data_IF_903727646216
#
_entry.id   IF_903727646216
#
_cell.length_a   1.000
_cell.length_b   1.000
_cell.length_c   1.000
_cell.angle_alpha   90.00
_cell.angle_beta   90.00
_cell.angle_gamma   90.00
#
_symmetry.space_group_name_H-M   'P 1'
#
loop_
_entity.id
_entity.type
_entity.pdbx_description
1 polymer ?
#
# COMPACT_ATOMS: atom_id res chain seq x y z
N UNK A 1 -6.62 29.77 54.63
CA UNK A 1 -6.68 28.43 53.78
C UNK A 1 -5.40 28.45 52.42
N UNK A 2 -4.78 27.20 52.65
CA UNK A 2 -3.64 27.53 51.34
C UNK A 2 -4.45 27.42 49.70
N UNK A 3 -3.67 28.13 49.01
CA UNK A 3 -3.92 28.46 47.67
C UNK A 3 -3.99 26.86 47.01
N UNK A 4 -3.57 26.06 47.57
CA UNK A 4 -3.37 24.68 46.91
C UNK A 4 -4.86 23.73 47.31
N UNK A 5 -5.19 24.03 48.83
CA UNK A 5 -6.78 23.61 49.21
C UNK A 5 -7.64 23.89 48.49
N UNK A 6 -7.48 25.34 48.16
CA UNK A 6 -8.42 25.84 47.38
C UNK A 6 -8.78 25.39 45.85
N UNK A 7 -7.42 25.24 45.18
CA UNK A 7 -7.43 24.46 43.78
C UNK A 7 -8.08 22.72 44.13
N UNK A 8 -7.56 21.74 44.98
CA UNK A 8 -8.15 20.69 45.21
C UNK A 8 -9.06 20.74 45.48
N UNK A 9 -10.11 21.91 46.56
CA UNK A 9 -11.72 21.70 46.49
C UNK A 9 -12.01 22.13 45.00
N UNK A 10 -11.54 23.00 44.01
CA UNK A 10 -12.08 23.44 42.62
C UNK A 10 -12.31 22.24 41.76
N UNK A 11 -11.22 21.73 41.86
CA UNK A 11 -11.01 20.00 41.11
C UNK A 11 -11.93 19.22 41.50
N UNK A 12 -12.20 18.58 42.43
CA UNK A 12 -13.24 18.02 43.49
C UNK A 12 -14.09 18.02 42.97
N UNK A 13 -14.65 19.28 42.86
CA UNK A 13 -16.26 19.96 42.78
C UNK A 13 -16.33 20.15 40.85
N UNK A 14 -15.41 20.24 40.11
CA UNK A 14 -15.53 19.78 38.63
C UNK A 14 -15.74 18.44 38.28
N UNK A 15 -15.23 17.50 39.08
CA UNK A 15 -15.34 16.18 38.75
C UNK A 15 -16.57 15.57 39.29
N UNK A 16 -16.92 16.30 40.51
CA UNK A 16 -18.86 15.89 40.88
C UNK A 16 -19.25 16.68 40.18
N UNK A 17 -19.90 17.49 39.17
CA UNK A 17 -19.92 18.26 38.18
C UNK A 17 -20.38 17.52 37.35
N UNK A 18 -19.40 16.60 36.23
CA UNK A 18 -18.77 15.87 35.72
C UNK A 18 -20.18 14.54 35.56
N UNK A 19 -20.18 13.83 36.62
CA UNK A 19 -20.32 12.74 36.69
C UNK A 19 -22.30 13.04 37.15
N UNK A 20 -22.71 14.03 37.55
CA UNK A 20 -23.69 14.56 37.85
C UNK A 20 -24.38 14.77 36.31
N UNK A 21 -23.96 15.19 35.66
CA UNK A 21 -24.38 15.61 34.41
C UNK A 21 -24.39 14.81 33.33
N UNK A 22 -23.18 13.38 33.38
CA UNK A 22 -23.53 11.74 32.66
C UNK A 22 -24.45 11.30 33.37
N UNK A 23 -24.65 11.19 34.89
CA UNK A 23 -25.65 10.48 35.02
C UNK A 23 -27.45 11.21 34.52
N UNK A 24 -27.07 12.36 34.60
CA UNK A 24 -28.73 13.25 34.20
C UNK A 24 -28.91 12.58 32.68
N UNK A 25 -27.97 12.42 32.09
CA UNK A 25 -28.25 12.87 30.06
C UNK A 25 -28.01 11.19 30.25
N UNK A 26 -27.84 10.11 30.99
CA UNK A 26 -28.26 9.14 31.02
C UNK A 26 -29.55 8.17 31.32
N UNK A 27 -30.33 9.25 32.49
CA UNK A 27 -31.55 8.78 33.01
C UNK A 27 -32.87 9.74 32.02
N UNK A 28 -32.23 11.03 31.47
CA UNK A 28 -33.16 11.66 30.59
C UNK A 28 -33.06 10.60 29.35
N UNK A 29 -31.81 10.11 28.46
CA UNK A 29 -32.02 9.01 27.47
C UNK A 29 -32.97 8.04 28.18
N UNK A 30 -33.04 7.83 29.20
CA UNK A 30 -34.34 6.79 29.43
C UNK A 30 -35.39 6.43 29.46
N UNK A 31 -35.80 8.05 29.77
CA UNK A 31 -37.31 8.39 29.79
C UNK A 31 -37.63 9.10 28.62
N UNK A 32 -37.12 9.18 27.63
CA UNK A 32 -37.40 9.80 26.09
C UNK A 32 -38.13 8.34 25.01
N UNK A 33 -37.33 7.49 26.22
CA UNK A 33 -38.18 6.16 25.29
C UNK A 33 -39.53 5.97 25.89
N UNK A 34 -39.73 6.37 26.48
CA UNK A 34 -41.23 6.10 27.50
C UNK A 34 -42.13 7.04 27.54
N UNK A 35 -42.02 7.84 26.58
CA UNK A 35 -43.07 9.04 25.89
C UNK A 35 -43.34 8.92 24.30
N UNK A 36 -43.53 8.01 23.49
CA UNK A 36 -44.34 8.16 22.06
C UNK A 36 -45.48 6.97 22.10
N UNK A 37 -46.26 6.96 22.68
CA UNK A 37 -47.38 6.01 22.98
C UNK A 37 -48.60 7.00 23.33
N UNK A 38 -49.68 7.85 23.50
CA UNK A 38 -50.66 8.66 23.04
C UNK A 38 -51.53 9.62 22.19
N UNK A 39 -51.51 9.55 21.38
CA UNK A 39 -53.20 9.42 20.87
C UNK A 39 -53.47 9.91 19.82
N UNK A 40 -54.29 8.67 19.56
CA UNK A 40 -55.73 8.72 18.65
C UNK A 40 -55.49 9.88 16.56
N UNK A 41 -55.56 9.19 15.58
CA UNK A 41 -56.35 8.78 14.81
C UNK A 41 -57.17 8.75 13.40
N UNK A 42 -57.32 8.46 12.50
CA UNK A 42 -56.89 7.31 11.81
C UNK A 42 -56.85 7.40 10.20
N UNK A 43 -56.56 6.31 9.13
CA UNK A 43 -57.25 6.17 8.01
C UNK A 43 -56.44 4.86 7.34
N UNK A 44 -56.69 3.95 6.88
CA UNK A 44 -56.42 3.18 5.78
C UNK A 44 -54.94 2.07 6.14
N UNK A 45 -55.56 0.60 6.35
CA UNK A 45 -55.43 -0.63 6.05
C UNK A 45 -53.76 -1.12 5.65
N UNK A 46 -53.92 -2.21 5.66
CA UNK A 46 -52.83 -3.36 6.95
C UNK A 46 -52.12 -3.93 5.89
N UNK A 47 -51.29 -3.87 6.62
CA UNK A 47 -49.75 -5.58 6.94
C UNK A 47 -50.06 -6.15 8.30
N UNK A 48 -49.87 -7.37 8.50
CA UNK A 48 -50.37 -8.43 9.34
C UNK A 48 -48.80 -8.29 10.35
N UNK A 49 -49.05 -8.18 11.33
CA UNK A 49 -48.01 -8.24 12.02
C UNK A 49 -47.90 -9.92 12.46
N UNK A 50 -46.24 -9.69 12.93
CA UNK A 50 -46.31 -10.36 14.14
C UNK A 50 -46.32 -12.14 14.33
N UNK A 51 -45.07 -13.12 14.73
CA UNK A 51 -45.12 -13.60 15.91
C UNK A 51 -43.64 -14.03 15.93
N UNK A 52 -43.32 -13.86 17.40
CA UNK A 52 -42.31 -14.92 18.13
C UNK A 52 -41.99 -16.40 17.97
N UNK A 53 -40.77 -16.43 17.37
CA UNK A 53 -40.41 -17.95 17.92
C UNK A 53 -38.72 -17.76 17.71
N UNK A 54 -38.07 -19.17 18.20
CA UNK A 54 -37.32 -19.25 18.71
C UNK A 54 -37.04 -20.50 16.86
N UNK A 55 -35.77 -19.86 16.25
CA UNK A 55 -35.28 -21.56 15.65
C UNK A 55 -34.55 -21.35 14.25
N UNK A 56 -33.36 -22.42 14.49
CA UNK A 56 -32.62 -21.89 13.67
C UNK A 56 -32.72 -22.78 11.83
N UNK A 57 -31.86 -22.43 10.82
CA UNK A 57 -32.03 -23.43 9.23
C UNK A 57 -33.40 -23.16 8.69
N UNK A 58 -32.99 -22.52 7.61
CA UNK A 58 -33.67 -23.46 6.09
C UNK A 58 -33.35 -22.10 4.63
N UNK A 59 -33.32 -21.50 5.07
CA UNK A 59 -33.84 -20.29 4.15
C UNK A 59 -31.84 -19.59 3.36
N UNK A 60 -31.02 -20.19 3.95
CA UNK A 60 -29.53 -20.24 3.47
C UNK A 60 -29.24 -21.47 2.42
N UNK A 61 -29.60 -22.35 2.74
CA UNK A 61 -29.58 -23.75 1.52
C UNK A 61 -30.34 -23.34 0.38
N UNK A 62 -31.14 -22.90 -0.09
CA UNK A 62 -31.91 -23.06 -1.12
C UNK A 62 -31.24 -21.43 -2.24
N UNK A 63 -30.19 -20.32 -1.74
CA UNK A 63 -29.83 -19.37 -2.29
C UNK A 63 -28.25 -20.18 -3.19
N UNK A 64 -27.33 -21.33 -1.84
CA UNK A 64 -26.77 -22.33 -2.25
C UNK A 64 -26.33 -22.77 -3.51
N UNK A 65 -28.27 -23.91 -3.46
CA UNK A 65 -28.36 -24.90 -4.14
C UNK A 65 -28.64 -24.04 -5.47
N UNK A 66 -29.18 -22.88 -5.23
CA UNK A 66 -29.39 -22.41 -7.12
C UNK A 66 -28.34 -21.69 -7.72
N UNK A 67 -27.12 -21.48 -6.88
CA UNK A 67 -26.18 -21.10 -7.16
C UNK A 67 -24.81 -22.03 -8.41
N UNK A 68 -25.25 -23.20 -7.18
CA UNK A 68 -24.13 -24.13 -7.68
C UNK A 68 -24.84 -24.84 -9.12
N UNK A 69 -26.39 -24.89 -8.95
CA UNK A 69 -26.75 -25.58 -10.16
C UNK A 69 -26.87 -24.33 -11.48
N UNK A 70 -26.10 -23.13 -11.48
CA UNK A 70 -25.80 -22.88 -12.75
C UNK A 70 -24.50 -22.60 -12.77
N UNK A 71 -23.73 -22.81 -12.12
CA UNK A 71 -22.63 -22.61 -11.84
C UNK A 71 -22.13 -24.18 -12.85
N UNK A 72 -22.59 -25.19 -12.38
CA UNK A 72 -22.42 -26.56 -13.16
C UNK A 72 -23.16 -26.93 -14.50
N UNK A 73 -24.19 -25.60 -14.65
CA UNK A 73 -24.79 -25.17 -16.27
C UNK A 73 -23.79 -24.92 -16.96
N UNK A 74 -22.87 -23.66 -16.41
CA UNK A 74 -22.16 -23.46 -17.18
C UNK A 74 -20.96 -23.96 -17.34
N UNK A 75 -20.22 -25.01 -16.70
CA UNK A 75 -19.54 -25.72 -16.75
C UNK A 75 -19.96 -27.08 -17.80
N UNK A 76 -21.10 -27.37 -18.12
CA UNK A 76 -21.72 -28.22 -18.65
C UNK A 76 -21.37 -27.78 -20.46
N UNK A 77 -21.71 -26.30 -20.92
CA UNK A 77 -21.38 -25.68 -21.80
C UNK A 77 -20.33 -25.45 -21.91
N UNK A 78 -19.39 -25.61 -20.94
CA UNK A 78 -17.55 -25.06 -21.81
C UNK A 78 -17.05 -26.75 -22.16
N UNK A 79 -17.76 -27.79 -21.28
CA UNK A 79 -17.28 -29.01 -22.28
C UNK A 79 -17.86 -29.43 -22.89
N UNK A 80 -19.28 -28.48 -23.89
CA UNK A 80 -19.57 -29.46 -24.68
C UNK A 80 -19.27 -28.70 -26.32
N UNK A 81 -17.86 -27.57 -25.96
CA UNK A 81 -17.60 -27.06 -27.00
C UNK A 81 -15.87 -27.57 -27.00
N UNK A 82 -15.62 -28.58 -26.73
CA UNK A 82 -14.42 -29.42 -26.73
C UNK A 82 -14.62 -30.96 -27.69
N UNK A 83 -14.56 -30.74 -28.67
CA UNK A 83 -14.19 -31.49 -29.19
C UNK A 83 -12.96 -31.53 -30.84
N UNK A 84 -12.12 -32.00 -31.23
CA UNK A 84 -11.25 -31.21 -32.18
C UNK A 84 -11.13 -32.03 -33.62
N UNK A 85 -11.26 -30.68 -34.48
CA UNK A 85 -11.32 -31.14 -35.89
C UNK A 85 -9.33 -31.38 -36.15
N UNK A 86 -9.99 -32.56 -36.59
CA UNK A 86 -8.47 -32.92 -37.21
C UNK A 86 -8.28 -32.28 -39.10
N UNK A 87 -7.11 -31.97 -39.27
CA UNK A 87 -6.34 -31.86 -40.70
C UNK A 87 -5.51 -31.88 -40.88
N UNK A 88 -4.98 -33.05 -41.32
CA UNK A 88 -4.06 -33.75 -42.13
C UNK A 88 -3.09 -32.57 -42.81
N UNK A 89 -1.85 -32.62 -43.03
CA UNK A 89 -1.65 -32.05 -44.26
C UNK A 89 0.00 -32.77 -44.05
N UNK A 90 0.35 -33.77 -44.62
CA UNK A 90 1.52 -34.85 -44.96
C UNK A 90 2.38 -33.72 -46.68
N UNK A 91 2.95 -33.61 -46.13
CA UNK A 91 3.76 -33.74 -47.41
C UNK A 91 5.38 -34.08 -46.89
N UNK A 92 6.21 -34.81 -48.06
CA UNK A 92 6.68 -36.02 -48.06
C UNK A 92 8.30 -35.44 -48.05
N UNK A 93 9.66 -35.85 -47.46
CA UNK A 93 10.73 -36.12 -47.32
C UNK A 93 11.86 -36.51 -49.08
N UNK A 94 12.38 -35.84 -49.56
CA UNK A 94 13.26 -36.06 -50.27
C UNK A 94 14.62 -35.14 -50.63
N UNK A 95 15.70 -35.23 -49.95
CA UNK A 95 17.15 -35.06 -50.27
C UNK A 95 17.13 -34.75 -52.09
N UNK A 96 18.38 -33.93 -52.09
CA UNK A 96 19.49 -34.27 -52.42
C UNK A 96 20.56 -33.09 -52.81
N UNK A 97 21.91 -32.84 -52.36
CA UNK A 97 23.06 -32.73 -52.88
C UNK A 97 22.84 -31.79 -54.38
N UNK A 98 23.30 -30.71 -53.97
CA UNK A 98 24.68 -29.82 -55.25
C UNK A 98 25.68 -29.10 -54.82
N UNK A 99 26.98 -29.48 -55.09
CA UNK A 99 28.41 -28.71 -54.77
C UNK A 99 28.14 -27.81 -56.31
N UNK A 100 28.86 -26.46 -55.74
CA UNK A 100 29.62 -25.86 -57.02
C UNK A 100 30.50 -24.94 -55.91
N UNK A 101 31.89 -24.94 -56.36
CA UNK A 101 33.03 -24.00 -56.04
C UNK A 101 33.07 -23.23 -57.37
N UNK A 102 33.29 -21.69 -57.15
CA UNK A 102 33.79 -20.66 -58.03
C UNK A 102 34.29 -19.41 -57.22
N UNK A 103 35.61 -19.57 -57.01
CA UNK A 103 36.44 -17.77 -56.88
C UNK A 103 35.77 -17.06 -58.00
N UNK A 104 35.94 -15.90 -57.57
CA UNK A 104 36.31 -14.99 -58.50
C UNK A 104 36.91 -13.51 -57.35
N UNK A 105 38.19 -13.19 -58.16
CA UNK A 105 38.84 -12.07 -57.61
C UNK A 105 37.94 -10.37 -58.15
N UNK A 106 38.02 -9.51 -57.57
CA UNK A 106 37.94 -8.20 -57.91
C UNK A 106 37.12 -7.39 -57.06
N UNK A 107 38.05 -6.57 -56.39
CA UNK A 107 38.85 -5.13 -56.05
C UNK A 107 38.24 -3.91 -56.73
N UNK A 108 37.84 -3.07 -56.11
CA UNK A 108 37.22 -1.68 -56.26
C UNK A 108 37.11 -1.02 -54.72
N UNK A 109 37.86 0.01 -54.96
CA UNK A 109 38.04 1.14 -53.51
C UNK A 109 36.50 1.50 -53.27
N UNK A 110 35.57 1.61 -52.80
CA UNK A 110 35.20 2.85 -52.07
C UNK A 110 34.24 2.34 -49.98
N UNK A 111 34.90 2.39 -49.51
CA UNK A 111 35.09 2.71 -47.86
C UNK A 111 33.96 3.43 -47.93
N UNK A 112 33.04 3.25 -48.09
CA UNK A 112 31.35 3.40 -47.40
C UNK A 112 31.21 2.63 -46.13
N UNK A 113 31.97 2.72 -45.20
CA UNK A 113 31.07 2.21 -44.08
C UNK A 113 29.86 2.41 -43.68
N UNK A 114 28.89 1.77 -44.70
CA UNK A 114 27.61 1.64 -43.49
C UNK A 114 27.46 0.59 -42.59
N UNK A 115 27.03 1.82 -41.17
CA UNK A 115 26.73 1.97 -40.10
C UNK A 115 25.92 0.96 -40.11
N UNK A 116 25.95 -0.26 -39.57
CA UNK A 116 24.73 -1.42 -39.60
C UNK A 116 24.23 -0.32 -38.52
N UNK A 117 22.67 -0.25 -38.99
CA UNK A 117 21.33 0.45 -38.00
C UNK A 117 20.53 -0.44 -37.01
N UNK A 118 21.72 -1.04 -36.44
CA UNK A 118 21.50 -2.26 -35.35
C UNK A 118 21.20 -1.78 -34.45
N UNK A 119 21.88 -0.87 -33.73
CA UNK A 119 21.72 -0.26 -32.70
C UNK A 119 21.01 0.71 -31.84
N UNK A 120 20.35 0.52 -33.04
CA UNK A 120 18.78 1.44 -32.70
C UNK A 120 18.17 0.83 -31.85
N UNK A 121 18.07 -0.21 -32.13
CA UNK A 121 17.07 -1.90 -31.76
C UNK A 121 16.97 -2.04 -30.30
N UNK A 122 18.04 -1.29 -29.48
CA UNK A 122 18.09 -1.61 -27.88
C UNK A 122 17.50 -0.41 -27.20
N UNK A 123 17.22 0.67 -27.44
CA UNK A 123 16.85 1.39 -26.64
C UNK A 123 14.98 1.18 -26.53
N UNK A 124 15.28 1.46 -24.94
CA UNK A 124 13.60 0.99 -24.87
C UNK A 124 12.82 2.31 -24.81
N UNK A 125 11.69 1.74 -25.68
CA UNK A 125 10.40 2.97 -26.47
C UNK A 125 10.06 3.57 -24.81
N UNK A 126 9.59 4.67 -25.07
CA UNK A 126 8.70 5.47 -24.39
C UNK A 126 7.28 4.51 -23.32
N UNK A 127 6.51 3.46 -24.70
CA UNK A 127 5.75 2.42 -23.71
C UNK A 127 6.36 1.59 -22.83
N UNK A 128 7.50 1.32 -22.75
CA UNK A 128 8.48 -0.03 -22.28
C UNK A 128 8.50 1.01 -21.03
N UNK A 129 9.31 2.32 -21.00
CA UNK A 129 9.43 3.23 -19.98
C UNK A 129 7.96 3.72 -19.16
N UNK A 130 7.45 4.02 -19.79
CA UNK A 130 6.24 3.82 -19.10
C UNK A 130 5.18 2.75 -18.30
N UNK A 131 5.34 1.88 -18.75
CA UNK A 131 5.26 0.53 -17.86
C UNK A 131 5.76 0.52 -16.53
N UNK A 132 7.35 0.75 -16.53
CA UNK A 132 8.09 0.38 -15.54
C UNK A 132 8.37 1.82 -14.53
N UNK A 133 7.81 2.78 -15.19
CA UNK A 133 7.06 4.15 -14.44
C UNK A 133 6.68 3.63 -13.18
N UNK A 134 6.79 3.90 -12.00
CA UNK A 134 6.43 3.51 -10.77
C UNK A 134 4.95 4.90 -10.21
N UNK A 135 4.03 5.16 -9.81
CA UNK A 135 3.35 6.06 -9.38
C UNK A 135 3.26 5.97 -8.15
N UNK A 136 3.25 7.60 -7.65
CA UNK A 136 3.27 7.89 -5.98
C UNK A 136 2.03 6.63 -5.24
N UNK A 137 1.35 6.58 -5.55
CA UNK A 137 0.07 5.79 -4.56
C UNK A 137 0.83 3.81 -5.11
N UNK A 138 1.43 3.93 -5.41
CA UNK A 138 2.04 2.75 -5.97
C UNK A 138 3.29 2.51 -4.69
N UNK A 139 4.03 3.11 -4.73
CA UNK A 139 4.93 3.25 -3.68
C UNK A 139 4.30 3.86 -2.22
N UNK A 140 3.64 4.09 -2.20
CA UNK A 140 2.93 4.54 -0.70
C UNK A 140 2.36 3.03 -0.57
N UNK A 141 2.19 2.10 -1.05
CA UNK A 141 1.29 0.61 -0.91
C UNK A 141 3.03 -0.24 -0.29
N UNK A 142 4.10 0.34 -1.48
CA UNK A 142 5.20 -0.92 -1.57
C UNK A 142 6.08 -0.42 -0.14
N UNK A 143 5.81 0.62 -0.06
CA UNK A 143 7.26 1.30 1.02
C UNK A 143 7.65 0.19 2.01
N UNK A 144 6.59 -0.38 3.03
CA UNK A 144 6.65 -0.95 4.24
C UNK A 144 6.99 -2.54 3.53
N UNK A 145 6.79 -2.95 2.01
CA UNK A 145 7.06 -4.46 1.43
C UNK A 145 8.59 -4.62 2.00
N UNK A 146 9.04 -5.96 3.01
CA UNK A 146 10.35 -6.57 2.62
C UNK A 146 10.82 -6.35 1.08
N UNK A 147 10.23 -6.62 -0.11
CA UNK A 147 11.00 -6.73 -1.55
C UNK A 147 11.03 -4.95 -2.07
N UNK A 148 10.41 -4.01 -1.33
CA UNK A 148 10.14 -2.66 -1.68
C UNK A 148 11.71 -2.14 -2.47
N UNK A 149 12.73 -2.32 -1.59
CA UNK A 149 14.16 -1.90 -1.82
C UNK A 149 14.67 -2.78 -2.99
N UNK A 150 14.76 -3.58 -3.34
CA UNK A 150 15.11 -4.42 -4.33
C UNK A 150 14.67 -3.95 -5.97
N UNK A 151 12.77 -4.43 -5.16
CA UNK A 151 11.88 -3.96 -6.73
C UNK A 151 11.89 -2.72 -7.11
N UNK A 152 12.08 -1.62 -6.00
CA UNK A 152 12.38 -0.02 -6.98
C UNK A 152 13.38 0.18 -7.62
N UNK A 153 14.65 -0.52 -7.39
CA UNK A 153 15.88 -0.25 -8.09
C UNK A 153 16.25 -0.59 -9.41
N UNK A 154 16.15 0.15 -10.10
CA UNK A 154 16.16 0.66 -11.63
C UNK A 154 14.57 0.77 -12.56
N UNK A 155 13.80 1.09 -11.45
CA UNK A 155 12.43 0.99 -11.60
C UNK A 155 12.93 2.83 -12.11
N UNK A 156 11.66 3.74 -12.99
CA UNK A 156 11.27 4.86 -13.24
C UNK A 156 10.24 5.73 -12.37
N UNK A 157 10.99 6.97 -11.90
CA UNK A 157 10.15 7.78 -11.21
C UNK A 157 9.85 8.91 -11.83
N UNK A 158 8.31 9.40 -11.62
CA UNK A 158 8.50 10.82 -12.01
C UNK A 158 8.28 12.36 -11.07
N UNK A 159 9.25 12.56 -10.86
CA UNK A 159 9.80 13.38 -10.18
C UNK A 159 9.31 15.46 -10.09
N UNK A 160 8.90 15.74 -9.48
CA UNK A 160 8.64 16.73 -9.26
C UNK A 160 9.46 18.23 -8.76
N UNK A 161 10.18 18.32 -9.97
CA UNK A 161 11.13 19.64 -9.66
C UNK A 161 11.02 20.62 -8.99
N UNK A 162 10.26 21.14 -9.43
CA UNK A 162 9.01 22.51 -9.04
C UNK A 162 8.31 23.53 -9.74
N UNK A 163 8.03 24.66 -9.83
CA UNK A 163 7.20 25.46 -10.70
C UNK A 163 7.83 26.38 -11.52
N UNK A 164 7.34 26.19 -12.88
CA UNK A 164 8.06 27.33 -13.75
C UNK A 164 6.79 28.31 -14.02
N UNK A 165 6.89 29.33 -14.52
CA UNK A 165 5.61 30.34 -15.45
C UNK A 165 4.35 30.02 -15.96
N UNK A 166 5.26 28.41 -16.75
CA UNK A 166 4.20 27.58 -17.40
C UNK A 166 3.34 26.64 -16.79
N UNK A 167 3.60 26.43 -15.46
CA UNK A 167 3.29 25.14 -14.69
C UNK A 167 4.32 24.30 -13.92
N UNK A 168 4.12 22.96 -13.61
CA UNK A 168 4.70 21.88 -12.44
C UNK A 168 5.49 21.75 -13.61
N UNK A 169 7.10 21.43 -13.46
CA UNK A 169 8.10 20.93 -14.11
C UNK A 169 8.28 19.42 -13.56
N UNK A 170 8.19 18.79 -14.14
CA UNK A 170 8.46 17.57 -13.97
C UNK A 170 9.98 16.48 -14.91
N UNK A 171 10.53 16.15 -13.78
CA UNK A 171 11.52 15.36 -14.49
C UNK A 171 11.71 13.61 -14.62
N UNK A 172 11.90 12.82 -15.90
CA UNK A 172 11.44 11.43 -15.45
C UNK A 172 13.28 10.86 -15.16
N UNK A 173 13.27 10.16 -13.52
CA UNK A 173 14.34 9.84 -12.82
C UNK A 173 14.22 8.31 -12.68
N UNK A 174 15.43 7.01 -12.79
CA UNK A 174 15.91 6.48 -12.33
C UNK A 174 15.86 6.47 -11.15
N UNK A 175 15.56 5.31 -10.00
CA UNK A 175 15.99 4.83 -9.11
C UNK A 175 17.17 4.07 -8.70
N UNK A 176 18.07 4.42 -8.17
CA UNK A 176 19.38 4.27 -7.99
C UNK A 176 18.91 2.98 -6.48
N UNK A 177 18.74 3.49 -5.16
CA UNK A 177 18.01 3.09 -4.38
C UNK A 177 17.51 3.35 -3.02
N UNK A 178 17.55 3.29 -2.45
CA UNK A 178 16.57 3.41 -1.15
C UNK A 178 17.42 3.95 -0.01
N UNK A 179 17.20 5.72 0.41
CA UNK A 179 18.10 5.56 1.66
C UNK A 179 16.97 5.79 2.94
N UNK A 180 17.04 4.86 3.65
CA UNK A 180 16.96 5.16 5.29
C UNK A 180 17.28 5.20 6.63
N UNK A 181 18.75 6.17 6.29
CA UNK A 181 19.88 6.46 7.21
C UNK A 181 19.24 7.18 8.49
N UNK A 182 18.37 7.60 8.01
CA UNK A 182 18.05 8.59 9.07
C UNK A 182 16.59 8.87 9.38
N UNK A 183 16.12 7.78 10.41
CA UNK A 183 15.02 7.79 11.37
C UNK A 183 14.26 8.97 12.00
N UNK A 184 15.29 10.27 12.13
CA UNK A 184 14.58 11.10 13.01
C UNK A 184 13.94 12.26 11.70
N UNK A 185 14.04 12.01 10.25
CA UNK A 185 13.32 13.35 9.26
C UNK A 185 12.57 12.08 8.83
N UNK A 186 11.77 12.04 9.60
CA UNK A 186 10.35 11.36 8.67
C UNK A 186 9.76 12.39 8.35
N UNK A 187 8.74 11.77 7.55
CA UNK A 187 7.72 12.74 6.35
C UNK A 187 6.35 12.21 6.27
N UNK A 188 5.44 12.43 6.08
CA UNK A 188 4.02 12.18 6.06
C UNK A 188 4.00 11.88 4.22
N UNK A 189 4.15 10.44 4.17
CA UNK A 189 3.14 10.08 2.65
C UNK A 189 2.16 9.07 3.01
N UNK A 190 1.17 10.43 2.46
CA UNK A 190 -0.29 10.35 2.07
C UNK A 190 -0.82 10.26 3.42
N UNK A 191 -1.08 8.67 3.89
CA UNK A 191 -1.69 8.50 5.27
C UNK A 191 -1.04 7.53 6.16
N UNK A 192 0.47 7.58 6.03
CA UNK A 192 1.61 7.13 6.71
C UNK A 192 2.99 7.62 6.89
N UNK A 193 3.28 7.54 7.72
CA UNK A 193 4.90 8.07 8.16
C UNK A 193 5.90 7.24 7.70
N UNK A 194 6.82 7.61 6.99
CA UNK A 194 7.49 7.07 6.33
C UNK A 194 8.74 8.22 6.48
N UNK A 195 10.78 7.07 6.66
CA UNK A 195 11.61 7.68 6.61
C UNK A 195 12.80 7.15 5.48
N UNK A 196 11.95 6.90 4.69
CA UNK A 196 12.62 6.19 3.75
C UNK A 196 12.38 7.39 2.63
N UNK A 197 13.55 7.53 2.16
CA UNK A 197 13.67 8.38 0.53
C UNK A 197 14.64 7.56 -0.78
N UNK A 198 14.04 7.83 -1.74
CA UNK A 198 14.80 7.51 -3.13
C UNK A 198 15.74 8.66 -3.45
N UNK A 199 16.74 7.40 -3.78
CA UNK A 199 18.01 8.07 -4.51
C UNK A 199 17.76 7.98 -5.72
N UNK A 200 17.40 9.16 -6.91
CA UNK A 200 17.16 9.01 -8.17
C UNK A 200 18.27 9.99 -8.45
N UNK A 201 18.40 9.29 -9.94
CA UNK A 201 19.39 10.03 -10.77
C UNK A 201 18.83 10.53 -11.92
N UNK A 202 19.24 11.34 -12.99
CA UNK A 202 18.60 12.04 -13.86
C UNK A 202 19.90 11.82 -15.38
N UNK A 203 20.20 10.93 -15.90
CA UNK A 203 21.37 11.39 -17.22
C UNK A 203 22.77 9.82 -16.37
N UNK A 204 22.92 10.62 -15.40
CA UNK A 204 24.42 9.85 -14.89
C UNK A 204 23.86 9.66 -13.24
N UNK A 205 24.58 8.55 -12.99
CA UNK A 205 24.46 8.04 -11.73
C UNK A 205 25.28 8.64 -10.46
N UNK A 206 26.37 9.28 -11.33
CA UNK A 206 26.55 10.51 -10.40
C UNK A 206 26.09 11.83 -9.61
N UNK A 207 24.83 12.18 -10.74
CA UNK A 207 23.73 13.07 -10.16
C UNK A 207 22.72 12.10 -9.48
N UNK A 208 23.27 11.56 -8.69
CA UNK A 208 22.16 10.88 -7.78
C UNK A 208 22.00 12.02 -6.71
N UNK A 209 20.40 12.17 -6.70
CA UNK A 209 20.00 13.21 -5.58
C UNK A 209 18.79 12.29 -4.79
N UNK A 210 19.00 12.72 -3.58
CA UNK A 210 17.76 12.11 -2.30
C UNK A 210 16.28 13.25 -2.63
N UNK A 211 15.49 12.19 -2.70
CA UNK A 211 14.05 12.83 -2.61
C UNK A 211 13.12 11.80 -1.88
N UNK A 212 12.33 13.00 -1.05
CA UNK A 212 10.68 12.13 -0.58
C UNK A 212 10.31 11.73 -1.44
N UNK A 213 9.48 10.88 -1.59
CA UNK A 213 8.60 9.66 -1.84
C UNK A 213 7.28 10.82 -2.66
N UNK A 214 6.85 11.55 -1.27
CA UNK A 214 6.17 12.93 -1.88
C UNK A 214 5.92 13.33 -2.72
N UNK A 215 6.91 13.80 -3.44
CA UNK A 215 7.23 14.79 -4.59
C UNK A 215 7.30 14.07 -5.84
N UNK A 216 7.04 12.90 -6.02
CA UNK A 216 6.52 11.42 -7.04
C UNK A 216 5.57 11.90 -7.35
N UNK A 217 4.96 12.24 -8.76
CA UNK A 217 3.90 11.92 -8.93
C UNK A 217 3.01 10.88 -9.59
N UNK A 218 1.80 11.41 -9.41
CA UNK A 218 0.34 10.20 -9.75
C UNK A 218 0.21 10.13 -11.34
N UNK A 219 0.84 10.90 -12.02
CA UNK A 219 0.51 11.18 -12.93
C UNK A 219 1.73 10.30 -14.22
N UNK A 220 1.11 9.64 -15.28
CA UNK A 220 2.00 8.87 -16.51
C UNK A 220 3.40 9.79 -16.79
N UNK A 221 4.42 9.25 -16.88
CA UNK A 221 5.01 10.21 -17.91
C UNK A 221 4.85 10.82 -19.24
N UNK A 222 5.67 11.89 -19.15
CA UNK A 222 5.04 12.09 -20.93
C UNK A 222 6.13 12.02 -21.61
N UNK A 223 5.52 12.29 -22.73
CA UNK A 223 7.10 11.65 -24.11
C UNK A 223 8.19 12.68 -24.13
N UNK A 224 7.99 14.38 -24.03
CA UNK A 224 8.68 14.74 -23.96
C UNK A 224 9.49 14.94 -22.50
N UNK A 225 9.48 14.25 -21.40
CA UNK A 225 10.06 14.06 -20.68
C UNK A 225 11.05 12.96 -20.78
N UNK A 226 10.75 11.89 -21.21
CA UNK A 226 11.45 10.57 -21.95
C UNK A 226 12.53 11.55 -23.05
N UNK A 227 12.10 12.36 -24.04
CA UNK A 227 12.87 12.83 -25.05
C UNK A 227 13.83 13.37 -24.12
N UNK A 228 13.65 13.90 -23.45
CA UNK A 228 14.55 15.15 -22.16
C UNK A 228 15.74 14.15 -21.79
N UNK A 229 14.80 13.08 -20.87
CA UNK A 229 15.86 12.09 -20.44
C UNK A 229 16.63 11.47 -21.32
N UNK A 230 16.33 11.03 -22.54
CA UNK A 230 17.44 10.49 -23.12
C UNK A 230 18.77 11.52 -23.82
N UNK A 231 18.24 12.49 -24.00
CA UNK A 231 19.12 13.91 -24.45
C UNK A 231 20.20 13.52 -23.21
N UNK A 232 19.95 13.87 -22.09
CA UNK A 232 20.31 14.14 -20.98
C UNK A 232 21.36 12.78 -20.60
N UNK A 233 20.73 11.77 -20.77
CA UNK A 233 21.54 10.63 -20.47
C UNK A 233 22.83 10.33 -21.80
N UNK A 234 22.38 10.70 -22.89
CA UNK A 234 23.09 10.50 -24.31
C UNK A 234 24.25 11.87 -23.79
N UNK A 235 24.23 12.96 -23.78
CA UNK A 235 24.62 14.24 -22.91
C UNK A 235 25.95 14.12 -22.22
N UNK A 236 25.31 13.01 -21.05
CA UNK A 236 26.00 12.65 -20.05
C UNK A 236 26.92 11.18 -19.88
N UNK A 237 27.06 10.54 -21.15
CA UNK A 237 27.31 9.36 -21.28
C UNK A 237 26.54 8.70 -20.00
N UNK A 238 25.66 8.81 -19.46
CA UNK A 238 25.22 7.80 -19.37
C UNK A 238 24.13 6.53 -19.14
N UNK A 239 24.10 5.61 -18.92
CA UNK A 239 23.48 3.86 -19.24
C UNK A 239 22.42 4.28 -19.20
N UNK A 240 22.15 4.06 -20.98
CA UNK A 240 21.00 3.51 -20.88
C UNK A 240 20.22 1.89 -20.82
N UNK A 241 19.43 1.89 -20.22
CA UNK A 241 18.66 0.11 -19.86
C UNK A 241 18.41 -0.35 -20.93
N UNK A 242 18.97 -1.77 -21.39
CA UNK A 242 18.73 -2.32 -22.25
C UNK A 242 16.85 -2.61 -22.40
N UNK A 243 16.64 -2.74 -23.70
CA UNK A 243 15.26 -3.29 -23.79
C UNK A 243 14.85 -4.41 -22.63
N UNK A 244 16.11 -5.48 -22.49
CA UNK A 244 15.89 -7.03 -22.04
C UNK A 244 15.79 -6.48 -20.81
N UNK A 245 16.60 -5.42 -20.02
CA UNK A 245 16.13 -5.36 -18.66
C UNK A 245 15.36 -4.19 -18.15
N UNK A 246 14.62 -3.43 -19.04
CA UNK A 246 12.79 -2.73 -19.08
C UNK A 246 12.02 -4.21 -19.02
N UNK A 247 11.94 -4.94 -20.12
CA UNK A 247 11.09 -6.26 -19.62
C UNK A 247 11.23 -7.31 -18.41
N UNK A 248 12.26 -7.50 -18.10
CA UNK A 248 13.00 -8.09 -16.59
C UNK A 248 12.07 -7.41 -15.56
N UNK A 249 11.97 -5.94 -15.48
CA UNK A 249 11.65 -4.91 -14.60
C UNK A 249 10.54 -5.29 -15.04
N UNK A 250 9.48 -4.96 -15.65
CA UNK A 250 7.98 -5.00 -16.07
C UNK A 250 7.51 -6.50 -15.56
N UNK A 251 8.07 -7.26 -15.90
CA UNK A 251 7.83 -8.64 -14.99
C UNK A 251 8.00 -9.16 -13.83
N UNK A 252 8.67 -8.40 -13.27
CA UNK A 252 9.21 -8.56 -11.62
C UNK A 252 8.21 -7.49 -11.31
N UNK A 253 7.73 -6.17 -11.63
CA UNK A 253 6.50 -5.58 -11.17
C UNK A 253 5.14 -6.35 -10.90
N UNK A 254 4.93 -7.12 -12.52
CA UNK A 254 3.60 -7.82 -12.57
C UNK A 254 3.46 -8.82 -11.14
N UNK A 255 4.71 -9.67 -11.20
CA UNK A 255 4.78 -10.36 -9.94
C UNK A 255 4.59 -10.18 -9.08
N UNK A 256 5.25 -9.20 -8.55
CA UNK A 256 4.84 -8.56 -6.89
C UNK A 256 3.15 -8.05 -6.96
N UNK A 257 2.37 -7.60 -7.94
CA UNK A 257 1.30 -7.98 -8.45
C UNK A 257 0.24 -8.98 -7.67
N UNK A 258 0.65 -9.86 -7.91
CA UNK A 258 0.49 -11.52 -7.74
C UNK A 258 0.58 -12.23 -6.97
N UNK A 259 1.83 -11.34 -5.91
CA UNK A 259 2.55 -11.67 -4.89
C UNK A 259 1.76 -12.39 -3.78
N UNK A 260 1.76 -13.32 -3.41
CA UNK A 260 1.04 -14.07 -2.18
C UNK A 260 2.41 -13.88 -1.25
N UNK A 261 1.75 -13.16 0.08
CA UNK A 261 2.70 -13.09 1.43
C UNK A 261 3.40 -14.07 2.18
N UNK A 262 4.26 -14.46 2.00
CA UNK A 262 4.80 -15.34 3.01
C UNK A 262 4.17 -15.15 4.49
N UNK A 263 4.13 -16.16 5.18
CA UNK A 263 3.64 -16.13 6.27
C UNK A 263 4.67 -15.24 8.02
N UNK A 264 6.26 -15.29 7.09
CA UNK A 264 7.24 -14.47 7.87
C UNK A 264 7.04 -13.63 7.33
N UNK A 265 6.68 -12.81 6.27
CA UNK A 265 6.88 -11.35 5.79
C UNK A 265 6.03 -11.08 6.90
N UNK A 266 4.55 -11.59 6.53
CA UNK A 266 3.23 -11.13 7.68
C UNK A 266 3.90 -10.76 8.93
N UNK A 267 4.62 -11.77 9.48
CA UNK A 267 5.29 -11.08 10.79
C UNK A 267 6.05 -9.83 11.15
N UNK A 268 7.10 -9.61 10.09
CA UNK A 268 7.50 -9.21 9.53
C UNK A 268 7.15 -7.45 9.95
N UNK A 269 6.18 -7.46 9.18
CA UNK A 269 4.91 -6.26 8.93
C UNK A 269 4.18 -5.97 9.54
N UNK A 270 4.08 -7.11 10.30
CA UNK A 270 2.98 -6.71 11.92
C UNK A 270 4.12 -5.96 13.02
N UNK A 271 5.43 -6.57 12.92
CA UNK A 271 6.15 -6.37 13.98
C UNK A 271 6.81 -4.63 13.64
N UNK A 272 7.21 -3.89 12.29
CA UNK A 272 7.03 -3.06 11.97
C UNK A 272 5.95 -2.20 12.05
N UNK A 273 4.99 -2.74 11.38
CA UNK A 273 3.47 -1.67 12.12
C UNK A 273 3.55 -1.50 13.53
N UNK A 274 3.80 -2.39 14.34
CA UNK A 274 3.76 -1.79 16.43
C UNK A 274 4.51 -1.44 16.45
N UNK A 275 5.88 -1.34 15.92
CA UNK A 275 7.20 -0.01 16.10
C UNK A 275 6.83 0.95 15.68
N UNK A 276 6.30 1.32 14.11
CA UNK A 276 5.53 2.50 13.34
C UNK A 276 4.76 3.10 13.89
N UNK A 277 3.64 2.31 14.22
CA UNK A 277 2.66 2.74 14.90
C UNK A 277 2.70 3.31 16.28
N UNK A 278 2.70 4.01 16.16
CA UNK A 278 2.26 5.31 17.46
C UNK A 278 0.95 5.20 17.68
N UNK A 279 -0.08 4.67 18.36
CA UNK A 279 -1.24 4.55 18.91
C UNK A 279 -0.79 4.98 19.77
N UNK A 280 -1.31 6.51 20.47
CA UNK A 280 -1.00 6.88 21.48
C UNK A 280 -1.88 5.99 22.66
N UNK A 281 -1.13 5.16 23.34
CA UNK A 281 -1.54 4.53 24.35
C UNK A 281 -2.90 4.97 24.63
N UNK A 282 -3.91 3.83 24.43
CA UNK A 282 -5.00 4.47 25.43
C UNK A 282 -4.85 4.55 26.56
N UNK A 283 -4.50 5.58 27.39
CA UNK A 283 -4.21 5.86 29.04
C UNK A 283 -5.18 5.19 29.46
N UNK A 284 -6.70 5.35 28.96
CA UNK A 284 -7.28 4.84 29.64
C UNK A 284 -7.22 3.12 29.90
N UNK A 285 -7.11 2.48 28.78
CA UNK A 285 -7.40 0.94 28.53
C UNK A 285 -5.74 0.52 29.57
N UNK A 286 -4.69 1.12 29.32
CA UNK A 286 -3.47 1.10 29.84
C UNK A 286 -3.86 1.28 31.69
N UNK A 287 -4.31 2.32 31.72
CA UNK A 287 -4.85 2.37 33.35
C UNK A 287 -5.63 1.36 33.86
N UNK A 288 -6.25 0.71 32.91
CA UNK A 288 -7.77 -0.43 33.35
C UNK A 288 -7.01 -1.71 33.58
N UNK A 289 -5.68 -1.84 32.96
CA UNK A 289 -5.10 -2.67 32.94
C UNK A 289 -4.12 -3.21 34.46
N UNK A 290 -3.42 -1.61 34.44
CA UNK A 290 -2.80 -2.41 35.43
C UNK A 290 -3.36 -2.31 36.99
N UNK A 291 -5.02 -1.19 37.06
CA UNK A 291 -5.71 -1.28 38.09
C UNK A 291 -5.96 -2.85 38.06
N UNK A 292 -6.12 -3.46 36.90
CA UNK A 292 -6.87 -4.99 37.58
C UNK A 292 -5.23 -5.76 38.04
N UNK A 293 -4.35 -5.54 37.37
CA UNK A 293 -3.07 -6.21 37.67
C UNK A 293 -2.46 -5.59 39.21
N UNK A 294 -2.62 -4.90 39.42
CA UNK A 294 -2.92 -3.78 41.13
C UNK A 294 -3.96 -5.30 42.13
N UNK A 295 -4.87 -5.02 41.82
CA UNK A 295 -6.13 -6.10 42.37
C UNK A 295 -5.61 -7.70 42.38
N UNK A 296 -5.37 -7.98 41.05
CA UNK A 296 -4.77 -9.32 41.38
C UNK A 296 -3.59 -9.47 42.63
N UNK A 297 -2.57 -8.37 42.53
CA UNK A 297 -1.43 -8.33 43.15
C UNK A 297 -1.89 -8.35 44.81
N UNK A 298 -2.67 -7.62 44.86
CA UNK A 298 -3.25 -7.18 46.02
C UNK A 298 -4.36 -8.64 46.63
N UNK A 299 -4.48 -9.45 45.80
CA UNK A 299 -5.46 -10.44 46.23
C UNK A 299 -4.32 -11.66 46.61
N UNK A 300 -3.23 -11.36 46.12
CA UNK A 300 -2.13 -12.51 46.44
C UNK A 300 -0.95 -11.94 47.41
N UNK A 301 -1.52 -11.02 48.36
CA UNK A 301 -0.37 -10.07 49.45
C UNK A 301 0.96 -10.31 48.91
N UNK A 302 1.15 -10.13 47.33
CA UNK A 302 2.68 -9.52 46.83
C UNK A 302 2.75 -7.64 46.95
N UNK A 303 3.37 -7.32 48.29
CA UNK A 303 3.45 -6.39 48.34
C UNK A 303 4.46 -5.69 47.37
N UNK A 304 5.17 -6.34 46.64
CA UNK A 304 6.30 -5.86 45.72
C UNK A 304 6.06 -5.41 44.62
N UNK A 305 4.70 -6.09 43.60
CA UNK A 305 3.87 -6.26 42.47
C UNK A 305 3.07 -5.07 42.87
N UNK A 306 2.39 -4.78 44.14
CA UNK A 306 1.32 -3.74 44.38
C UNK A 306 2.19 -2.23 44.32
N UNK A 307 3.76 -2.30 45.00
CA UNK A 307 4.15 -1.29 44.81
C UNK A 307 4.75 -1.13 43.18
N UNK A 308 4.97 -2.01 42.64
CA UNK A 308 5.55 -1.56 41.51
C UNK A 308 4.26 -1.17 40.19
N UNK A 309 3.03 -2.03 40.74
CA UNK A 309 1.99 -1.54 39.90
C UNK A 309 1.68 -0.04 39.68
N UNK A 310 1.52 0.67 40.98
CA UNK A 310 1.28 1.68 41.58
C UNK A 310 2.30 3.04 41.10
N UNK A 311 3.65 2.12 41.17
CA UNK A 311 5.02 3.17 40.69
C UNK A 311 4.39 3.71 39.04
N UNK A 312 4.17 2.45 38.52
CA UNK A 312 3.58 2.27 36.99
C UNK A 312 2.78 3.34 36.40
N UNK A 313 1.18 3.31 37.31
CA UNK A 313 0.01 3.99 37.03
C UNK A 313 0.23 5.82 37.36
N UNK A 314 1.08 6.09 38.12
CA UNK A 314 1.22 6.98 38.97
C UNK A 314 2.23 7.31 37.53
N UNK A 315 3.05 7.14 37.02
CA UNK A 315 4.45 7.28 35.77
C UNK A 315 3.05 7.47 34.44
N UNK A 316 2.42 7.03 34.29
CA UNK A 316 1.29 7.28 33.24
C UNK A 316 0.17 8.68 33.33
N UNK A 317 0.39 8.86 34.77
CA UNK A 317 -1.11 10.23 35.18
C UNK A 317 -0.29 10.81 34.72
N UNK A 318 1.06 11.56 34.92
CA UNK A 318 1.69 12.20 34.68
C UNK A 318 2.59 12.29 33.09
N UNK A 319 2.64 11.31 32.65
CA UNK A 319 2.78 11.87 31.24
C UNK A 319 1.59 12.43 30.61
N UNK A 320 -0.02 11.90 31.14
CA UNK A 320 -1.31 12.06 30.66
C UNK A 320 -1.42 13.45 30.31
N UNK A 321 -1.15 14.16 31.56
CA UNK A 321 -0.92 15.52 32.25
C UNK A 321 -0.21 16.87 31.21
N UNK A 322 0.73 16.19 30.76
CA UNK A 322 1.39 16.70 29.77
C UNK A 322 1.34 17.55 28.56
N UNK A 323 -0.01 16.65 27.97
CA UNK A 323 -0.58 16.47 26.26
C UNK A 323 -1.32 16.93 26.38
N UNK A 324 -2.43 17.66 27.08
CA UNK A 324 -3.37 18.64 27.04
C UNK A 324 -2.80 20.43 26.90
#
# INVERSE_FOLDING_TARGET
MTEFQREMILTERADKKGDKSFTAKLRSKRQNNDKTTTTTTPVSKPLPAASRGVRSSARSADRSAAKDDALNELRAKRMKHQNPTKLSRDFTSSKLSSSSDSDNRSQSDDGGMVESDDDRSDMPTYEDIKEITIRRSKLAKWFIEPFFEDLIVGCFVRVGIGRSKAGPIYRLCMVKNVDAVDPDKAYSLENKTTHKYLNVFWGNEFSAARWQMAMISDGHPVEEEYRQWIREVERTNGRVPSKQDVSEKKEAIERVNSFVYSAETVKQMLEEKKSASVRPMNVAAEKDRLRKELEIAESKNDEAGVEGSKVRSSSLMRQGIKKE
#
